data_IF_439302046169
#
_entry.id   IF_439302046169
#
_cell.length_a   1.000
_cell.length_b   1.000
_cell.length_c   1.000
_cell.angle_alpha   90.00
_cell.angle_beta   90.00
_cell.angle_gamma   90.00
#
_symmetry.space_group_name_H-M   'P 1'
#
loop_
_entity.id
_entity.type
_entity.pdbx_description
1 polymer ?
#
# COMPACT_ATOMS: atom_id res chain seq x y z
N UNK A 1 9.04 -0.60 7.95
CA UNK A 1 7.97 -1.33 7.71
C UNK A 1 7.84 -1.87 8.83
N UNK A 2 7.15 -2.35 9.55
CA UNK A 2 6.94 -3.67 10.83
C UNK A 2 7.12 -5.26 10.02
N UNK A 3 8.20 -6.10 10.75
CA UNK A 3 7.81 -7.44 10.43
C UNK A 3 6.78 -8.12 9.47
N UNK A 4 5.46 -8.06 10.12
CA UNK A 4 4.44 -8.79 9.68
C UNK A 4 4.49 -8.35 7.47
N UNK A 5 4.25 -6.91 7.92
CA UNK A 5 4.20 -6.17 6.70
C UNK A 5 4.92 -6.25 5.55
N UNK A 6 6.54 -6.35 5.96
CA UNK A 6 7.32 -6.93 5.46
C UNK A 6 7.60 -8.60 4.78
N UNK A 7 6.76 -9.21 5.56
CA UNK A 7 7.07 -10.72 5.25
C UNK A 7 5.27 -11.16 4.73
N UNK A 8 4.53 -10.15 4.45
CA UNK A 8 3.32 -10.27 3.10
C UNK A 8 3.73 -9.72 1.99
N UNK A 9 4.60 -8.24 2.31
CA UNK A 9 5.32 -7.59 1.02
C UNK A 9 5.99 -8.67 0.06
N UNK A 10 6.81 -9.20 0.78
CA UNK A 10 7.96 -10.92 0.27
C UNK A 10 6.90 -11.84 -0.20
N UNK A 11 6.24 -11.99 0.26
CA UNK A 11 4.91 -13.14 -0.69
C UNK A 11 4.25 -12.72 -1.56
N UNK A 12 4.06 -11.28 -1.50
CA UNK A 12 3.39 -10.85 -2.79
C UNK A 12 4.26 -10.38 -4.05
N UNK A 13 5.96 -9.92 -3.76
CA UNK A 13 6.66 -10.02 -4.40
C UNK A 13 7.09 -11.01 -5.18
N UNK A 14 7.31 -12.77 -4.11
CA UNK A 14 7.39 -13.65 -5.01
C UNK A 14 6.48 -14.14 -5.82
N UNK A 15 5.47 -14.11 -5.44
CA UNK A 15 3.96 -14.00 -6.23
C UNK A 15 3.66 -13.58 -7.16
N UNK A 16 4.21 -12.26 -7.51
CA UNK A 16 4.53 -12.10 -8.59
C UNK A 16 5.10 -12.05 -9.51
N UNK A 17 6.35 -11.79 -8.95
CA UNK A 17 7.39 -12.49 -10.05
C UNK A 17 7.23 -14.13 -10.57
N UNK A 18 6.84 -14.86 -9.59
CA UNK A 18 6.41 -16.41 -10.44
C UNK A 18 5.29 -16.46 -11.16
N UNK A 19 3.82 -15.67 -10.80
CA UNK A 19 3.19 -14.76 -11.77
C UNK A 19 3.83 -14.78 -13.13
N UNK A 20 4.79 -13.81 -13.04
CA UNK A 20 5.15 -13.60 -14.42
C UNK A 20 6.07 -14.35 -15.34
N UNK A 21 6.34 -15.64 -14.70
CA UNK A 21 6.91 -16.66 -15.48
C UNK A 21 6.46 -17.54 -15.66
N UNK A 22 5.14 -17.78 -15.88
CA UNK A 22 4.09 -18.41 -15.82
C UNK A 22 3.67 -20.03 -15.30
N UNK A 23 4.53 -19.56 -13.65
CA UNK A 23 4.18 -20.48 -13.23
C UNK A 23 2.74 -21.30 -12.80
N UNK A 24 2.62 -22.54 -12.68
CA UNK A 24 0.90 -23.26 -12.72
C UNK A 24 0.40 -22.82 -11.04
N UNK A 25 -0.84 -22.80 -10.74
CA UNK A 25 -1.28 -22.54 -9.71
C UNK A 25 -1.04 -21.09 -8.66
N UNK A 26 -0.05 -20.24 -9.47
CA UNK A 26 0.45 -19.08 -8.40
C UNK A 26 -0.49 -18.09 -8.25
N UNK A 27 -1.11 -17.79 -9.27
CA UNK A 27 -2.13 -16.79 -9.28
C UNK A 27 -3.19 -16.77 -8.52
N UNK A 28 -3.57 -17.90 -7.79
CA UNK A 28 -4.15 -18.07 -6.34
C UNK A 28 -3.14 -17.63 -4.93
N UNK A 29 -2.02 -17.76 -5.28
CA UNK A 29 -1.20 -17.11 -3.79
C UNK A 29 -0.88 -15.98 -3.85
N UNK A 30 -0.81 -15.38 -5.49
CA UNK A 30 -0.83 -13.80 -5.82
C UNK A 30 -1.87 -13.18 -5.25
N UNK A 31 -3.18 -13.68 -5.84
CA UNK A 31 -4.62 -13.06 -4.74
C UNK A 31 -4.54 -12.98 -3.71
N UNK A 32 -4.44 -13.89 -2.93
CA UNK A 32 -4.32 -14.08 -1.53
C UNK A 32 -3.55 -13.17 -1.10
N UNK A 33 -2.14 -13.24 -1.13
CA UNK A 33 -1.29 -12.25 -0.21
C UNK A 33 -1.43 -10.67 -0.71
N UNK A 34 -1.99 -10.62 -2.55
CA UNK A 34 -1.89 -8.97 -2.69
C UNK A 34 -3.33 -8.59 -1.76
N UNK A 35 -5.11 -9.53 -1.54
CA UNK A 35 -5.83 -9.19 -0.70
C UNK A 35 -5.31 -8.51 0.19
N UNK A 36 -4.69 -9.64 1.11
CA UNK A 36 -4.23 -9.54 2.58
C UNK A 36 -3.25 -8.46 2.71
N UNK A 37 -2.20 -8.11 1.61
CA UNK A 37 -1.68 -6.85 2.00
C UNK A 37 -2.39 -5.69 1.57
N UNK A 38 -3.61 -5.61 0.40
CA UNK A 38 -4.35 -4.45 0.58
C UNK A 38 -5.37 -4.05 1.68
N UNK A 39 -5.76 -5.37 2.19
CA UNK A 39 -6.58 -4.97 3.88
C UNK A 39 -5.96 -4.69 4.45
N UNK A 40 -4.96 -5.04 4.99
CA UNK A 40 -3.96 -4.87 5.66
C UNK A 40 -3.53 -3.26 5.66
N UNK A 41 -3.47 -1.92 4.50
CA UNK A 41 -3.33 -0.73 4.62
C UNK A 41 -4.56 -0.25 4.45
N UNK A 42 -5.68 -0.69 4.53
CA UNK A 42 -7.34 -0.76 4.32
C UNK A 42 -7.42 -0.30 5.77
N UNK A 43 -7.48 -1.42 6.54
CA UNK A 43 -7.80 -1.57 7.84
C UNK A 43 -7.33 -0.84 8.89
N UNK A 44 -5.73 -1.08 9.03
CA UNK A 44 -5.02 -0.80 9.88
C UNK A 44 -3.62 0.04 9.43
N UNK A 45 -4.05 1.04 8.26
CA UNK A 45 -3.07 1.81 7.65
C UNK A 45 -3.25 3.16 8.68
N UNK A 46 -4.16 3.74 9.19
CA UNK A 46 -4.48 4.93 10.85
C UNK A 46 -3.01 4.09 11.68
N UNK A 47 -3.30 3.16 12.01
CA UNK A 47 -2.44 2.43 13.34
C UNK A 47 -1.00 2.35 12.35
N UNK A 48 -0.64 1.77 11.49
CA UNK A 48 0.62 1.37 10.58
C UNK A 48 1.38 3.15 10.73
N UNK A 49 0.73 4.10 10.00
CA UNK A 49 1.58 5.33 9.67
C UNK A 49 1.96 6.05 11.27
N UNK A 50 0.59 6.04 12.26
CA UNK A 50 0.81 6.68 13.44
C UNK A 50 1.88 5.81 14.50
N UNK A 51 2.19 4.78 13.78
CA UNK A 51 3.17 3.50 14.59
C UNK A 51 2.63 3.10 15.96
N UNK A 52 1.34 2.58 15.84
CA UNK A 52 0.39 1.74 16.97
C UNK A 52 0.69 0.59 16.84
N UNK A 53 1.61 -0.13 18.01
CA UNK A 53 1.73 -1.39 17.82
C UNK A 53 0.36 -2.49 17.67
N UNK A 54 0.26 -3.60 17.00
CA UNK A 54 -1.05 -4.28 17.34
C UNK A 54 -1.51 -4.70 18.69
N UNK A 55 -0.80 -4.52 20.09
CA UNK A 55 -0.93 -4.73 21.02
C UNK A 55 -1.35 -3.53 21.52
N UNK A 56 -1.01 -2.40 20.96
CA UNK A 56 -1.69 -0.83 21.32
C UNK A 56 -3.22 -0.80 20.36
N UNK A 57 -3.50 -1.19 19.64
CA UNK A 57 -3.93 -0.68 18.86
C UNK A 57 -6.12 -0.61 20.00
N UNK A 58 -6.47 -1.24 20.99
CA UNK A 58 -7.48 -0.81 21.50
C UNK A 58 -6.75 -0.15 22.90
N UNK A 59 -5.97 0.23 23.05
CA UNK A 59 -5.31 0.90 23.90
C UNK A 59 -4.97 2.63 23.79
N UNK A 60 -6.24 3.51 24.28
CA UNK A 60 -6.30 4.66 24.13
C UNK A 60 -4.39 5.65 24.68
N UNK A 61 -3.62 5.31 25.25
CA UNK A 61 -2.17 5.76 25.41
C UNK A 61 -1.78 5.90 24.22
N UNK A 62 -1.85 4.56 23.06
CA UNK A 62 -0.99 4.31 21.97
C UNK A 62 -1.44 5.68 21.03
N UNK A 63 -2.37 6.19 21.39
CA UNK A 63 -3.14 7.76 20.29
C UNK A 63 -2.31 8.76 21.84
N UNK A 64 -1.87 8.92 22.34
CA UNK A 64 -1.42 10.03 22.84
C UNK A 64 -0.28 10.90 22.67
N UNK A 65 0.49 10.30 21.31
CA UNK A 65 1.24 11.49 20.73
C UNK A 65 0.23 11.61 18.95
N UNK A 66 -0.32 11.27 18.89
CA UNK A 66 -0.94 11.23 17.35
C UNK A 66 -2.56 12.65 17.54
N UNK A 67 -2.65 13.27 16.62
CA UNK A 67 -3.73 14.13 16.33
C UNK A 67 -4.93 13.27 15.47
N UNK A 68 -6.03 14.02 15.25
CA UNK A 68 -7.41 14.13 14.42
C UNK A 68 -6.29 13.91 13.07
N UNK A 69 -6.29 15.29 12.71
CA UNK A 69 -5.44 15.61 11.04
C UNK A 69 -4.43 13.95 10.88
N UNK A 70 -3.29 13.60 11.62
CA UNK A 70 -2.95 12.63 11.46
C UNK A 70 -3.45 11.05 11.39
N UNK A 71 -4.49 10.92 12.11
CA UNK A 71 -5.45 10.07 11.82
C UNK A 71 -6.59 9.97 11.15
N UNK A 72 -6.58 10.77 10.30
CA UNK A 72 -7.53 11.61 8.93
C UNK A 72 -6.69 11.24 7.74
N UNK A 73 -5.31 11.70 7.43
CA UNK A 73 -4.43 11.28 6.75
C UNK A 73 -3.77 10.23 6.53
N UNK A 74 -3.90 9.44 7.52
CA UNK A 74 -3.57 8.03 7.18
C UNK A 74 -4.36 7.36 6.84
N UNK A 75 -5.60 7.63 7.61
CA UNK A 75 -7.00 6.56 6.71
C UNK A 75 -6.95 6.74 5.30
N UNK A 76 -7.26 8.21 4.90
CA UNK A 76 -6.66 8.47 2.95
C UNK A 76 -5.92 7.90 2.67
N UNK A 77 -4.32 7.76 2.88
CA UNK A 77 -3.34 7.07 2.50
C UNK A 77 -3.32 5.95 2.53
N UNK A 78 -4.01 4.91 3.91
CA UNK A 78 -4.31 3.59 3.62
C UNK A 78 -5.10 2.90 2.47
N UNK A 79 -6.03 3.93 2.47
CA UNK A 79 -7.23 3.80 1.22
C UNK A 79 -6.50 3.96 0.15
N UNK A 80 -5.88 5.06 0.11
CA UNK A 80 -5.10 5.42 -1.49
C UNK A 80 -3.99 3.75 -2.16
N UNK A 81 -3.44 3.34 -1.43
CA UNK A 81 -2.30 2.65 -0.91
C UNK A 81 -3.49 1.36 -1.56
N UNK A 82 -4.63 0.81 -0.65
CA UNK A 82 -5.09 -0.31 -0.81
C UNK A 82 -5.54 -0.57 -2.30
N UNK A 83 -6.18 0.73 -2.91
CA UNK A 83 -6.62 1.09 -3.99
C UNK A 83 -5.51 0.54 -5.29
N UNK A 84 -4.19 1.31 -4.73
CA UNK A 84 -3.34 1.22 -5.79
C UNK A 84 -3.06 -0.37 -5.58
N UNK A 85 -2.82 -1.18 -4.74
CA UNK A 85 -2.25 -2.47 -4.86
C UNK A 85 -3.47 -3.76 -4.93
N UNK A 86 -4.71 -3.29 -5.30
CA UNK A 86 -5.84 -3.96 -5.42
C UNK A 86 -5.93 -3.90 -6.97
N UNK A 87 -5.70 -2.67 -7.28
CA UNK A 87 -5.93 -2.15 -8.73
C UNK A 87 -4.73 -2.83 -9.72
N UNK A 88 -3.47 -3.12 -8.81
CA UNK A 88 -2.14 -4.09 -9.96
C UNK A 88 -2.59 -4.86 -10.04
N UNK A 89 -3.24 -5.47 -8.95
CA UNK A 89 -3.70 -7.15 -9.07
C UNK A 89 -4.75 -7.64 -10.35
N UNK A 90 -5.53 -6.77 -10.26
CA UNK A 90 -6.95 -6.96 -10.94
C UNK A 90 -6.10 -6.86 -12.67
N UNK A 91 -5.44 -5.98 -12.95
CA UNK A 91 -4.82 -5.08 -14.16
C UNK A 91 -3.95 -6.41 -14.39
N UNK A 92 -3.17 -6.77 -13.69
CA UNK A 92 -2.37 -7.96 -13.89
C UNK A 92 -3.33 -9.85 -14.02
N UNK A 93 -4.11 -9.55 -13.36
CA UNK A 93 -5.19 -10.86 -13.91
C UNK A 93 -5.75 -10.69 -15.18
N UNK A 94 -5.62 -9.48 -15.72
CA UNK A 94 -6.54 -9.21 -17.51
C UNK A 94 -8.06 -8.87 -17.02
N UNK A 95 -8.13 -8.51 -15.90
CA UNK A 95 -10.04 -8.59 -15.39
C UNK A 95 -10.38 -7.38 -15.75
N UNK A 96 -11.72 -7.50 -16.06
CA UNK A 96 -12.30 -6.40 -17.19
C UNK A 96 -12.52 -5.08 -16.02
N UNK A 97 -11.76 -4.33 -16.53
CA UNK A 97 -11.99 -2.72 -15.76
C UNK A 97 -10.65 -2.68 -14.91
N UNK A 98 -9.74 -3.59 -14.73
CA UNK A 98 -8.21 -3.44 -14.32
C UNK A 98 -7.60 -2.42 -14.32
N UNK A 99 -6.99 -1.65 -15.97
CA UNK A 99 -6.99 -0.67 -16.42
C UNK A 99 -7.51 0.60 -15.78
N UNK A 100 -8.84 0.51 -15.68
CA UNK A 100 -9.33 2.13 -15.07
C UNK A 100 -9.06 2.08 -13.71
N UNK A 101 -9.39 0.61 -13.08
CA UNK A 101 -9.04 0.74 -11.30
C UNK A 101 -7.36 0.70 -11.05
N UNK A 102 -6.70 0.50 -12.04
CA UNK A 102 -5.10 0.79 -11.68
C UNK A 102 -4.97 2.17 -11.81
N UNK A 103 -5.82 3.11 -12.99
CA UNK A 103 -5.31 4.26 -13.19
C UNK A 103 -6.07 5.07 -12.13
N UNK A 104 -7.85 5.06 -11.32
CA UNK A 104 -7.98 4.96 -10.42
C UNK A 104 -6.62 5.34 -9.09
N UNK A 105 -6.35 4.15 -9.09
CA UNK A 105 -5.23 4.07 -7.70
C UNK A 105 -3.49 4.66 -7.81
N UNK A 106 -3.26 4.58 -9.19
CA UNK A 106 -2.44 6.25 -9.55
C UNK A 106 -2.61 7.15 -9.56
N UNK A 107 -3.93 8.04 -9.83
CA UNK A 107 -4.50 9.19 -9.60
C UNK A 107 -4.22 9.34 -7.68
N UNK A 108 -4.97 8.29 -7.10
CA UNK A 108 -5.18 8.72 -5.64
C UNK A 108 -3.45 8.23 -4.80
N UNK A 109 -2.69 7.38 -5.63
CA UNK A 109 -1.76 7.22 -4.95
C UNK A 109 -0.53 8.45 -5.36
N UNK A 110 -1.04 9.27 -6.70
CA UNK A 110 -0.18 10.54 -6.85
C UNK A 110 -0.11 11.97 -6.16
N UNK A 111 -1.54 11.77 -5.41
CA UNK A 111 -1.94 13.09 -4.65
C UNK A 111 -1.13 12.75 -3.42
N UNK A 112 -1.27 11.49 -2.95
CA UNK A 112 -1.16 10.95 -1.30
C UNK A 112 0.59 10.94 -1.24
N UNK A 113 1.17 10.62 -2.61
CA UNK A 113 2.62 11.06 -2.41
C UNK A 113 3.12 12.37 -2.77
N UNK A 114 2.66 13.17 -3.33
CA UNK A 114 3.40 15.07 -3.44
C UNK A 114 2.53 15.45 -2.03
N UNK A 115 1.74 15.05 -1.65
CA UNK A 115 1.33 15.63 -0.26
C UNK A 115 2.30 14.76 1.08
N UNK A 116 2.48 13.42 0.99
CA UNK A 116 3.36 13.31 1.68
C UNK A 116 4.96 13.67 1.82
N UNK A 117 5.23 13.51 0.26
CA UNK A 117 6.75 14.41 -0.31
C UNK A 117 6.67 15.91 0.90
N UNK A 118 5.69 16.57 0.30
CA UNK A 118 5.98 17.90 0.72
C UNK A 118 6.07 17.96 2.28
N UNK A 119 5.00 17.30 3.09
CA UNK A 119 5.29 17.53 4.62
C UNK A 119 6.79 16.29 4.74
N UNK A 120 7.12 15.64 4.47
CA UNK A 120 8.26 14.46 4.67
C UNK A 120 9.55 15.32 4.37
N UNK A 121 9.28 16.55 3.49
CA UNK A 121 10.43 17.42 3.49
C UNK A 121 10.40 18.70 4.53
N UNK A 122 9.37 19.44 4.82
CA UNK A 122 8.97 20.58 5.53
C UNK A 122 8.91 19.84 6.91
N UNK A 123 8.64 18.91 7.45
CA UNK A 123 8.62 18.40 8.64
C UNK A 123 8.96 17.35 9.14
N UNK A 124 10.55 17.15 9.91
CA UNK A 124 11.18 16.24 10.57
C UNK A 124 10.47 15.29 11.54
N UNK A 125 9.29 15.10 11.44
CA UNK A 125 8.30 14.44 11.58
C UNK A 125 8.58 12.77 11.43
N UNK A 126 8.58 11.44 12.72
CA UNK A 126 8.48 10.13 12.33
C UNK A 126 7.18 9.53 11.65
N UNK A 127 6.24 10.56 11.67
CA UNK A 127 5.13 10.09 10.99
C UNK A 127 5.25 10.04 9.37
N UNK A 128 5.58 11.67 9.06
CA UNK A 128 5.49 11.89 7.20
C UNK A 128 6.38 10.59 6.90
N UNK A 129 8.31 10.48 7.66
CA UNK A 129 9.37 9.46 7.49
C UNK A 129 8.04 8.17 6.93
N UNK A 130 7.73 7.99 8.12
CA UNK A 130 6.34 6.37 7.79
C UNK A 130 5.67 6.14 6.54
N UNK A 131 5.66 7.44 6.84
CA UNK A 131 4.27 7.52 5.59
C UNK A 131 5.07 7.27 3.83
N UNK A 132 6.22 8.62 4.11
CA UNK A 132 6.43 8.72 2.89
C UNK A 132 7.41 7.66 2.88
N UNK A 133 8.40 6.89 3.39
CA UNK A 133 8.94 5.54 2.94
C UNK A 133 8.26 4.56 2.27
N UNK A 134 6.68 4.16 2.87
CA UNK A 134 5.65 3.37 2.14
C UNK A 134 5.48 3.37 0.94
N UNK A 135 4.95 5.01 1.34
CA UNK A 135 3.82 5.20 -0.36
C UNK A 135 4.98 5.01 -1.43
N UNK A 136 6.57 5.21 -1.18
CA UNK A 136 6.93 5.57 -1.89
C UNK A 136 7.21 3.77 -3.12
N UNK A 137 7.99 3.17 -1.82
CA UNK A 137 7.79 1.91 -2.02
C UNK A 137 6.63 0.94 -3.00
N UNK A 138 5.38 0.94 -2.36
CA UNK A 138 4.42 0.71 -3.10
C UNK A 138 3.88 1.78 -4.87
N UNK A 139 4.18 2.58 -4.31
CA UNK A 139 4.55 3.67 -5.93
C UNK A 139 5.34 3.12 -7.07
N UNK A 140 6.54 2.60 -6.24
CA UNK A 140 7.28 2.24 -7.42
C UNK A 140 6.86 0.79 -8.20
N UNK A 141 6.65 -0.02 -7.27
CA UNK A 141 5.95 -1.18 -7.60
C UNK A 141 4.59 -1.05 -8.24
N UNK A 142 3.74 -0.19 -8.16
CA UNK A 142 2.45 -0.27 -8.64
C UNK A 142 3.02 0.51 -10.22
N UNK A 143 3.90 1.53 -10.28
CA UNK A 143 4.42 1.90 -11.39
C UNK A 143 5.23 1.38 -12.31
N UNK A 144 6.06 0.04 -11.87
CA UNK A 144 6.47 -0.46 -12.37
C UNK A 144 5.46 -2.37 -13.00
N UNK A 145 4.20 -2.24 -12.52
CA UNK A 145 3.36 -3.03 -13.07
C UNK A 145 2.54 -2.48 -13.75
N UNK A 146 2.41 -0.75 -14.06
CA UNK A 146 1.44 0.06 -14.66
C UNK A 146 2.50 -0.43 -16.25
N UNK A 147 3.79 -0.05 -16.11
CA UNK A 147 5.11 -0.04 -17.13
C UNK A 147 4.55 -1.63 -17.80
N UNK A 148 5.05 -2.39 -17.33
CA UNK A 148 4.79 -3.69 -17.57
C UNK A 148 3.81 -3.81 -18.89
N UNK A 149 2.54 -3.70 -18.14
CA UNK A 149 1.16 -4.18 -19.15
C UNK A 149 0.91 -2.91 -19.99
N UNK A 150 1.35 -1.73 -19.84
CA UNK A 150 1.61 -0.80 -21.16
C UNK A 150 2.34 -1.51 -22.19
N UNK A 151 3.58 -2.03 -22.22
CA UNK A 151 4.33 -2.75 -22.60
C UNK A 151 3.73 -3.46 -23.77
N UNK A 152 2.74 -4.71 -23.31
CA UNK A 152 2.48 -5.58 -23.58
C UNK A 152 0.68 -6.12 -24.35
#
# INVERSE_FOLDING_TARGET
>A
MKKLEIIIAAVVLLSAALHLLNFPLISVLLYISVFLMSSFYYVLGFALFNGVTFKGLFKKESYKNTNAAKIIGAVIIGWALSVLIIGSLISMQKWPGGELMLLIGLILFATTFIVSGIFFLLKKDAYYTRVFTRVSFWGIIGALIYFIHFLN
#
